data_IF_922880149575
#
_entry.id   IF_922880149575
#
_cell.length_a   1.000
_cell.length_b   1.000
_cell.length_c   1.000
_cell.angle_alpha   90.00
_cell.angle_beta   90.00
_cell.angle_gamma   90.00
#
_symmetry.space_group_name_H-M   'P 1'
#
loop_
_entity.id
_entity.type
_entity.pdbx_description
1 polymer ?
#
# COMPACT_ATOMS: atom_id res chain seq x y z
N UNK A 1 11.92 -54.43 -22.93
CA UNK A 1 12.45 -53.35 -21.82
C UNK A 1 12.95 -52.37 -22.82
N UNK A 2 11.80 -50.81 -22.90
CA UNK A 2 11.99 -49.85 -23.36
C UNK A 2 12.19 -49.08 -22.15
N UNK A 3 12.77 -47.55 -21.80
CA UNK A 3 12.57 -46.64 -21.19
C UNK A 3 11.61 -45.78 -21.01
N UNK A 4 11.02 -45.44 -19.95
CA UNK A 4 9.34 -44.31 -19.54
C UNK A 4 10.28 -43.12 -20.03
N UNK A 5 9.43 -42.11 -21.03
CA UNK A 5 10.19 -40.68 -21.25
C UNK A 5 10.05 -40.13 -19.81
N UNK A 6 10.41 -38.77 -19.50
CA UNK A 6 9.91 -38.01 -18.25
C UNK A 6 8.68 -37.20 -18.28
N UNK A 7 8.00 -37.54 -17.72
CA UNK A 7 6.86 -36.69 -17.15
C UNK A 7 7.31 -35.27 -17.50
N UNK A 8 6.74 -34.68 -17.98
CA UNK A 8 6.78 -33.08 -18.76
C UNK A 8 5.42 -32.55 -17.61
N UNK A 9 6.12 -32.08 -16.61
CA UNK A 9 5.12 -31.53 -15.69
C UNK A 9 5.08 -29.99 -16.05
N UNK A 10 3.98 -29.82 -15.75
CA UNK A 10 3.03 -28.42 -16.92
C UNK A 10 3.44 -27.38 -16.24
N UNK A 11 4.63 -26.46 -16.83
CA UNK A 11 4.52 -25.06 -16.64
C UNK A 11 3.85 -24.82 -16.20
N UNK A 12 3.97 -23.80 -14.72
CA UNK A 12 2.89 -22.81 -14.29
C UNK A 12 2.68 -22.02 -14.71
N UNK A 13 1.29 -22.10 -15.12
CA UNK A 13 0.59 -20.68 -16.23
C UNK A 13 0.58 -19.62 -15.43
N UNK A 14 1.12 -18.50 -16.43
CA UNK A 14 0.99 -17.28 -16.61
C UNK A 14 -0.64 -17.02 -16.25
N UNK A 15 -0.97 -16.55 -15.17
CA UNK A 15 -2.24 -15.74 -14.49
C UNK A 15 -2.97 -14.90 -15.28
N UNK A 16 -3.26 -14.55 -16.61
CA UNK A 16 -4.14 -13.66 -17.02
C UNK A 16 -4.76 -12.89 -15.95
N UNK A 17 -4.46 -11.79 -16.23
CA UNK A 17 -4.64 -10.44 -15.39
C UNK A 17 -6.65 -10.24 -15.28
N UNK A 18 -7.00 -10.49 -14.09
CA UNK A 18 -8.90 -10.53 -14.09
C UNK A 18 -8.80 -9.21 -14.60
N UNK A 19 -10.29 -8.85 -14.39
CA UNK A 19 -10.80 -7.75 -14.71
C UNK A 19 -10.68 -6.75 -13.76
N UNK A 20 -10.95 -7.38 -12.55
CA UNK A 20 -11.00 -6.19 -11.14
C UNK A 20 -9.66 -6.06 -11.40
N UNK A 21 -8.97 -6.68 -11.04
CA UNK A 21 -7.25 -6.30 -10.98
C UNK A 21 -6.81 -4.92 -12.03
N UNK A 22 -7.48 -4.97 -13.61
CA UNK A 22 -7.40 -3.95 -14.40
C UNK A 22 -8.26 -2.91 -13.93
N UNK A 23 -9.30 -3.19 -13.12
CA UNK A 23 -10.59 -2.16 -13.01
C UNK A 23 -9.45 -1.62 -12.05
N UNK A 24 -9.12 -1.98 -10.96
CA UNK A 24 -8.12 -0.97 -9.94
C UNK A 24 -7.07 0.05 -10.20
N UNK A 25 -6.81 -0.81 -11.08
CA UNK A 25 -5.45 0.15 -11.67
C UNK A 25 -5.91 1.33 -12.64
N UNK A 26 -6.79 1.05 -13.03
CA UNK A 26 -7.71 2.32 -14.10
C UNK A 26 -7.94 3.21 -12.58
N UNK A 27 -8.89 2.72 -12.03
CA UNK A 27 -8.81 3.27 -10.46
C UNK A 27 -7.53 4.70 -9.91
N UNK A 28 -6.72 3.33 -9.97
CA UNK A 28 -5.35 3.93 -9.37
C UNK A 28 -5.08 5.32 -10.42
N UNK A 29 -4.78 5.40 -11.48
CA UNK A 29 -4.16 5.77 -12.44
C UNK A 29 -5.78 7.30 -12.46
N UNK A 30 -6.74 7.20 -12.36
CA UNK A 30 -7.85 8.30 -12.09
C UNK A 30 -7.30 9.23 -10.84
N UNK A 31 -7.06 8.07 -9.69
CA UNK A 31 -7.06 8.88 -8.35
C UNK A 31 -5.78 9.77 -8.13
N UNK A 32 -4.55 9.05 -8.62
CA UNK A 32 -3.02 9.89 -9.04
C UNK A 32 -3.36 10.71 -9.75
N UNK A 33 -3.97 11.13 -10.82
CA UNK A 33 -4.05 12.33 -11.59
C UNK A 33 -5.36 13.53 -10.58
N UNK A 34 -5.83 12.83 -10.20
CA UNK A 34 -6.61 13.82 -8.78
C UNK A 34 -5.72 14.40 -8.23
N UNK A 35 -4.65 14.00 -7.57
CA UNK A 35 -3.89 14.39 -6.65
C UNK A 35 -2.65 15.15 -7.44
N UNK A 36 -2.41 15.45 -8.72
CA UNK A 36 -1.23 15.65 -9.62
C UNK A 36 -0.23 15.04 -9.70
N UNK A 37 -0.66 13.82 -9.28
CA UNK A 37 0.42 12.65 -9.73
C UNK A 37 -0.12 12.29 -11.17
N UNK A 38 0.32 13.48 -12.23
CA UNK A 38 -0.32 13.07 -13.53
C UNK A 38 0.67 12.39 -14.99
N UNK A 39 1.99 12.06 -14.60
CA UNK A 39 2.75 11.35 -15.19
C UNK A 39 3.09 9.77 -14.16
N UNK A 40 1.98 9.11 -15.45
CA UNK A 40 1.52 7.77 -14.61
C UNK A 40 1.32 6.74 -15.63
N UNK A 41 1.55 5.41 -15.52
CA UNK A 41 1.64 4.29 -16.19
C UNK A 41 1.29 2.94 -15.04
N UNK A 42 0.50 1.75 -15.83
CA UNK A 42 0.53 0.68 -15.49
C UNK A 42 2.00 -0.09 -15.82
N UNK A 43 2.14 -1.32 -14.44
CA UNK A 43 2.69 -2.60 -15.30
C UNK A 43 4.65 -1.65 -15.19
N UNK A 44 4.71 -0.70 -14.21
CA UNK A 44 6.40 0.19 -14.42
C UNK A 44 6.90 -0.56 -13.58
N UNK A 45 8.05 -0.63 -13.78
CA UNK A 45 9.50 -1.75 -13.78
C UNK A 45 10.39 -0.67 -13.00
N UNK A 46 10.25 -0.93 -11.66
CA UNK A 46 10.82 -0.03 -10.49
C UNK A 46 12.42 0.30 -11.12
N UNK A 47 13.08 1.68 -10.34
CA UNK A 47 14.18 1.62 -10.44
C UNK A 47 15.00 0.84 -9.46
N UNK A 48 16.28 0.36 -9.50
CA UNK A 48 17.26 -0.53 -9.26
C UNK A 48 15.97 -1.77 -8.10
N UNK A 49 15.43 -2.42 -9.36
CA UNK A 49 14.42 -3.17 -8.75
C UNK A 49 14.31 -4.45 -9.79
N UNK A 50 14.19 -5.80 -9.77
CA UNK A 50 13.08 -6.18 -10.85
C UNK A 50 12.05 -6.09 -10.93
N UNK A 51 11.17 -5.68 -9.22
CA UNK A 51 9.90 -5.61 -9.54
C UNK A 51 8.87 -4.43 -10.04
N UNK A 52 7.57 -4.96 -10.52
CA UNK A 52 6.83 -4.16 -11.35
C UNK A 52 5.53 -3.55 -10.65
N UNK A 53 6.00 -2.48 -10.58
CA UNK A 53 4.42 -1.82 -9.60
C UNK A 53 3.55 -1.92 -10.62
N UNK A 54 2.35 -1.69 -10.31
CA UNK A 54 0.81 -2.34 -11.05
C UNK A 54 0.66 -0.60 -11.54
N UNK A 55 0.75 0.12 -10.68
CA UNK A 55 0.57 1.78 -11.72
C UNK A 55 1.98 2.40 -10.64
N UNK A 56 2.74 3.13 -11.72
CA UNK A 56 3.53 4.22 -10.96
C UNK A 56 3.22 5.91 -11.44
N UNK A 57 3.50 6.88 -10.83
CA UNK A 57 3.16 8.24 -10.88
C UNK A 57 4.03 9.38 -10.50
N UNK A 58 3.83 10.36 -10.88
CA UNK A 58 4.99 11.14 -10.55
C UNK A 58 4.06 12.58 -11.34
N UNK A 59 4.73 13.46 -10.14
CA UNK A 59 4.34 15.30 -10.47
C UNK A 59 5.19 14.95 -11.63
N UNK A 60 4.73 16.55 -12.62
CA UNK A 60 5.35 17.24 -13.47
C UNK A 60 6.62 17.65 -12.96
N UNK A 61 7.93 17.99 -13.92
CA UNK A 61 9.00 18.87 -13.29
C UNK A 61 9.60 18.43 -12.14
N UNK A 62 10.30 16.90 -12.17
CA UNK A 62 10.46 15.52 -11.02
C UNK A 62 12.14 16.51 -10.46
N UNK A 63 12.30 17.22 -10.83
CA UNK A 63 13.62 17.90 -10.21
C UNK A 63 13.61 18.85 -8.91
N UNK A 64 11.84 19.07 -8.97
CA UNK A 64 11.73 20.43 -8.03
C UNK A 64 11.68 19.46 -6.67
N UNK A 65 12.29 20.38 -5.81
CA UNK A 65 12.11 19.83 -4.59
C UNK A 65 10.75 19.34 -3.91
N UNK A 66 9.49 19.84 -4.30
CA UNK A 66 8.42 19.60 -4.04
C UNK A 66 7.51 18.39 -5.30
N UNK A 67 8.54 17.79 -5.79
CA UNK A 67 8.51 16.67 -6.75
C UNK A 67 7.90 15.20 -6.14
N UNK A 68 6.95 14.83 -6.79
CA UNK A 68 6.35 13.54 -5.76
C UNK A 68 6.21 12.13 -6.70
N UNK A 69 6.56 11.40 -6.19
CA UNK A 69 6.64 9.92 -6.73
C UNK A 69 5.66 9.32 -5.91
N UNK A 70 4.62 8.10 -6.82
CA UNK A 70 3.83 7.82 -5.98
C UNK A 70 4.27 5.94 -6.55
N UNK A 71 4.05 5.30 -5.72
CA UNK A 71 3.87 3.64 -6.58
C UNK A 71 2.34 2.97 -5.71
N UNK A 72 1.83 2.46 -6.41
CA UNK A 72 0.33 1.07 -6.46
C UNK A 72 0.43 0.18 -6.42
N UNK A 73 0.11 -0.39 -5.17
CA UNK A 73 -0.35 -2.18 -5.52
C UNK A 73 -1.58 -2.52 -5.55
N UNK A 74 -1.97 -3.10 -6.43
CA UNK A 74 -3.57 -3.25 -6.37
C UNK A 74 -3.08 -4.96 -6.46
N UNK A 75 -4.56 -4.83 -5.16
CA UNK A 75 -5.04 -6.25 -4.50
C UNK A 75 -6.62 -6.51 -4.75
N UNK A 76 -6.97 -7.66 -5.23
CA UNK A 76 -7.99 -8.25 -5.49
C UNK A 76 -8.49 -8.92 -4.56
N UNK A 77 -7.75 -9.47 -3.80
CA UNK A 77 -7.75 -10.67 -3.04
C UNK A 77 -6.96 -10.57 -1.74
N UNK A 78 -7.16 -11.59 -0.58
CA UNK A 78 -6.46 -11.51 0.26
C UNK A 78 -5.51 -12.55 0.01
N UNK A 79 -5.43 -13.79 -0.73
CA UNK A 79 -4.88 -14.74 -1.57
C UNK A 79 -3.44 -13.92 -2.20
N UNK A 80 -3.79 -13.19 -2.68
CA UNK A 80 -2.91 -12.33 -3.38
C UNK A 80 -2.19 -11.26 -2.69
N UNK A 81 -2.84 -10.80 -1.75
CA UNK A 81 -1.64 -10.38 -0.66
C UNK A 81 -0.99 -11.25 0.14
N UNK A 82 -1.38 -12.09 0.62
CA UNK A 82 -0.70 -13.19 1.63
C UNK A 82 0.47 -14.27 0.77
N UNK A 83 0.14 -14.23 -0.36
CA UNK A 83 1.91 -14.71 -1.21
C UNK A 83 2.35 -13.58 -1.47
N UNK A 84 2.33 -12.52 -1.14
CA UNK A 84 2.89 -10.91 -1.10
C UNK A 84 3.75 -10.97 0.21
N UNK A 85 2.93 -11.28 0.71
CA UNK A 85 3.47 -11.50 2.61
C UNK A 85 3.96 -12.92 3.24
N UNK A 86 4.53 -13.50 2.58
CA UNK A 86 4.57 -14.75 3.22
C UNK A 86 5.33 -14.77 4.54
N UNK A 87 4.99 -15.26 5.78
CA UNK A 87 5.31 -15.96 6.54
C UNK A 87 4.31 -16.15 7.97
N UNK A 88 4.11 -16.89 8.11
CA UNK A 88 3.81 -17.63 9.63
C UNK A 88 1.89 -17.48 10.03
N UNK A 89 1.28 -17.64 10.33
CA UNK A 89 -0.18 -17.47 10.43
C UNK A 89 -0.67 -17.09 12.02
N UNK A 90 0.48 -17.11 12.76
CA UNK A 90 0.79 -17.10 14.67
C UNK A 90 1.09 -15.69 14.95
N UNK A 91 2.00 -14.51 13.32
CA UNK A 91 2.18 -13.42 13.65
C UNK A 91 1.09 -12.64 13.02
N UNK A 92 0.38 -13.20 11.94
CA UNK A 92 -1.38 -12.17 11.92
C UNK A 92 -2.25 -12.61 12.91
N UNK A 93 -2.56 -13.51 13.68
CA UNK A 93 -3.41 -13.53 14.57
C UNK A 93 -2.48 -12.34 16.34
N UNK A 94 -1.59 -12.47 16.28
CA UNK A 94 -0.69 -11.99 17.10
C UNK A 94 -1.04 -10.17 17.13
N UNK A 95 -1.06 -9.83 15.68
CA UNK A 95 -1.17 -8.28 15.13
C UNK A 95 -2.62 -8.28 15.41
N UNK A 96 -3.83 -8.83 15.03
CA UNK A 96 -5.29 -8.81 15.23
C UNK A 96 -5.19 -8.41 16.83
N UNK A 97 -4.67 -9.14 17.75
CA UNK A 97 -4.85 -9.08 19.17
C UNK A 97 -4.59 -8.08 19.47
N UNK A 98 -3.41 -7.31 19.31
CA UNK A 98 -2.36 -6.24 19.44
C UNK A 98 -3.67 -4.97 19.31
N UNK A 99 -3.72 -5.05 18.31
CA UNK A 99 -4.95 -4.28 17.54
C UNK A 99 -6.15 -3.96 18.52
N UNK A 100 -6.74 -4.92 18.71
CA UNK A 100 -8.20 -5.20 19.70
C UNK A 100 -7.87 -4.52 21.03
N UNK A 101 -6.52 -4.92 21.83
CA UNK A 101 -6.07 -4.23 22.59
C UNK A 101 -5.66 -2.96 22.66
N UNK A 102 -5.24 -2.07 21.17
CA UNK A 102 -5.13 -1.30 21.37
C UNK A 102 -6.56 -0.15 21.13
N UNK A 103 -7.14 -0.67 20.51
CA UNK A 103 -8.71 -0.45 20.03
C UNK A 103 -9.64 -0.04 21.63
N UNK A 104 -9.84 -1.28 22.22
CA UNK A 104 -10.23 -1.23 24.03
C UNK A 104 -9.67 -0.59 24.62
N UNK A 105 -8.43 -0.06 24.70
CA UNK A 105 -7.29 0.88 25.21
C UNK A 105 -7.73 2.37 24.87
N UNK A 106 -7.59 2.22 23.84
CA UNK A 106 -8.00 3.57 23.20
C UNK A 106 -9.41 4.13 23.43
N UNK A 107 -10.36 3.19 23.68
CA UNK A 107 -11.56 3.41 24.03
C UNK A 107 -11.87 3.82 25.35
N UNK A 108 -11.50 3.30 26.25
CA UNK A 108 -11.07 3.45 27.67
C UNK A 108 -10.71 4.89 27.95
N UNK A 109 -9.90 5.21 27.31
CA UNK A 109 -8.90 6.37 27.28
C UNK A 109 -9.91 7.54 27.02
N UNK A 110 -10.69 7.37 26.01
CA UNK A 110 -11.68 8.42 25.36
C UNK A 110 -13.15 8.61 26.01
N UNK A 111 -13.20 7.15 27.33
CA UNK A 111 -14.21 7.47 27.84
C UNK A 111 -13.87 7.98 29.34
N UNK A 112 -12.43 8.00 29.96
CA UNK A 112 -11.87 9.04 30.80
C UNK A 112 -11.81 10.42 30.82
N UNK A 113 -11.69 10.66 29.69
CA UNK A 113 -11.14 11.87 28.94
C UNK A 113 -11.43 12.47 27.99
N UNK A 114 -13.06 13.08 28.66
CA UNK A 114 -13.68 13.54 27.42
C UNK A 114 -13.38 14.89 26.87
N UNK A 115 -12.22 15.44 27.24
CA UNK A 115 -11.56 16.72 27.33
C UNK A 115 -10.75 16.03 25.94
N UNK A 116 -10.34 15.40 25.53
CA UNK A 116 -9.39 15.07 24.14
C UNK A 116 -10.74 14.60 23.10
N UNK A 117 -12.01 14.77 22.86
CA UNK A 117 -12.53 14.41 21.44
C UNK A 117 -12.33 15.82 21.06
N UNK A 118 -12.47 15.53 19.37
CA UNK A 118 -12.58 16.97 18.84
C UNK A 118 -13.72 17.94 18.60
N UNK A 119 -14.99 17.58 19.35
CA UNK A 119 -15.86 18.45 19.06
C UNK A 119 -16.79 18.39 17.72
N UNK A 120 -15.97 18.07 16.68
CA UNK A 120 -16.44 17.50 15.20
C UNK A 120 -18.08 17.00 15.23
N UNK A 121 -18.47 16.12 15.68
CA UNK A 121 -19.93 15.39 15.95
C UNK A 121 -20.79 16.20 16.57
N UNK A 122 -22.20 15.77 15.93
CA UNK A 122 -23.00 16.50 17.22
C UNK A 122 -22.97 15.67 18.22
N UNK A 123 -22.98 14.60 18.52
CA UNK A 123 -22.96 13.66 19.83
C UNK A 123 -21.67 13.24 19.90
N UNK A 124 -21.29 12.89 21.35
CA UNK A 124 -20.14 12.64 21.53
C UNK A 124 -20.00 11.56 21.81
N UNK A 125 -20.77 10.51 21.45
CA UNK A 125 -20.18 9.74 21.53
C UNK A 125 -19.67 8.94 20.31
N UNK A 126 -19.92 9.62 18.87
CA UNK A 126 -19.54 9.57 17.82
C UNK A 126 -18.05 10.80 17.64
N UNK A 127 -18.24 11.02 18.39
CA UNK A 127 -17.04 12.07 18.29
C UNK A 127 -15.57 11.64 18.42
N UNK A 128 -15.19 11.76 17.67
CA UNK A 128 -13.01 11.36 17.29
C UNK A 128 -12.75 11.90 18.90
N UNK A 129 -11.98 10.51 19.15
CA UNK A 129 -10.66 11.03 20.10
C UNK A 129 -9.65 11.48 19.69
N UNK A 130 -9.01 12.54 20.43
CA UNK A 130 -7.52 12.80 19.71
C UNK A 130 -6.45 12.49 21.15
N UNK A 131 -5.92 11.45 20.59
CA UNK A 131 -5.07 10.98 21.61
C UNK A 131 -3.48 11.51 21.35
N UNK A 132 -3.17 12.67 20.44
CA UNK A 132 -1.90 13.23 20.03
C UNK A 132 -1.70 14.05 21.58
N UNK A 133 -0.26 13.67 22.16
CA UNK A 133 -0.09 14.36 22.84
C UNK A 133 -0.33 13.79 24.39
N UNK A 134 -1.01 12.85 24.49
CA UNK A 134 -1.57 11.77 25.39
C UNK A 134 -0.06 10.87 26.08
N UNK A 135 0.17 11.27 27.11
CA UNK A 135 1.48 10.66 27.70
C UNK A 135 0.82 9.10 28.09
N UNK A 136 0.31 8.46 27.84
CA UNK A 136 -0.25 6.68 28.33
C UNK A 136 0.97 6.00 28.40
N UNK A 137 1.89 5.39 29.14
CA UNK A 137 2.44 4.36 29.03
C UNK A 137 2.35 3.12 28.56
N UNK A 138 1.44 2.69 28.72
CA UNK A 138 0.53 1.14 28.16
C UNK A 138 -0.15 1.40 26.85
N UNK A 139 -0.52 2.72 26.25
CA UNK A 139 -1.00 2.82 24.86
C UNK A 139 0.56 2.98 24.32
N UNK A 140 1.47 3.73 24.40
CA UNK A 140 2.81 3.98 24.38
C UNK A 140 3.60 2.42 23.99
N UNK A 141 3.75 1.50 24.71
CA UNK A 141 3.88 0.29 25.07
C UNK A 141 3.12 -0.15 23.83
N UNK A 142 1.73 -0.40 23.81
CA UNK A 142 1.31 -1.32 23.00
C UNK A 142 1.29 -1.16 21.38
N UNK A 143 1.73 0.39 21.34
CA UNK A 143 1.70 1.03 19.51
C UNK A 143 3.30 0.91 19.31
N UNK A 144 4.07 0.96 20.47
CA UNK A 144 5.58 -0.26 19.64
C UNK A 144 5.22 -1.59 19.86
N UNK A 145 4.49 -2.16 20.52
CA UNK A 145 4.61 -3.95 20.35
C UNK A 145 3.99 -4.06 18.88
N UNK A 146 3.00 -3.32 19.19
CA UNK A 146 2.05 -3.41 17.57
C UNK A 146 2.94 -3.33 16.27
N UNK A 147 3.91 -2.13 16.41
CA UNK A 147 4.72 -1.87 15.35
C UNK A 147 5.57 -2.65 14.83
N UNK A 148 6.24 -3.37 15.67
CA UNK A 148 7.56 -4.40 16.29
C UNK A 148 6.51 -5.48 15.26
N UNK A 149 5.26 -5.99 16.06
CA UNK A 149 4.35 -7.14 15.48
C UNK A 149 4.66 -6.83 13.68
N UNK A 150 3.71 -6.07 13.13
CA UNK A 150 3.54 -5.78 11.67
C UNK A 150 4.85 -5.43 11.07
N UNK A 151 5.85 -5.33 11.55
CA UNK A 151 7.00 -4.91 10.86
C UNK A 151 7.57 -6.76 10.53
N UNK A 152 7.36 -7.46 11.61
CA UNK A 152 8.18 -8.67 11.38
C UNK A 152 7.56 -9.43 10.19
N UNK A 153 6.17 -9.06 10.95
CA UNK A 153 4.96 -9.49 9.69
C UNK A 153 5.43 -9.73 8.62
N UNK A 154 5.42 -8.15 7.97
CA UNK A 154 6.30 -7.71 6.59
C UNK A 154 7.71 -8.05 6.27
N UNK A 155 8.53 -8.21 7.24
CA UNK A 155 9.91 -8.58 6.99
C UNK A 155 10.02 -9.36 6.01
N UNK A 156 10.79 -9.08 4.97
CA UNK A 156 11.31 -9.60 3.94
C UNK A 156 10.55 -9.61 2.28
N UNK A 157 9.28 -9.44 3.12
CA UNK A 157 8.30 -9.48 1.53
C UNK A 157 8.63 -8.39 0.79
N UNK A 158 7.89 -8.25 -0.55
CA UNK A 158 7.75 -6.77 -1.55
C UNK A 158 7.85 -5.79 -0.83
N UNK A 159 6.68 -5.50 -0.31
CA UNK A 159 5.76 -4.13 0.67
C UNK A 159 7.32 -3.76 1.17
N UNK A 160 7.64 -4.62 2.14
CA UNK A 160 9.11 -4.25 3.17
C UNK A 160 10.08 -3.47 2.41
N UNK A 161 10.45 -4.54 1.15
CA UNK A 161 11.38 -3.90 0.23
C UNK A 161 11.64 -2.34 -0.65
N UNK A 162 10.10 -2.20 -1.09
CA UNK A 162 9.38 -1.28 -1.49
C UNK A 162 10.39 0.33 -0.64
N UNK A 163 9.36 -0.43 0.74
CA UNK A 163 9.54 0.78 1.67
C UNK A 163 10.96 1.03 1.89
N UNK A 164 11.53 0.23 2.26
CA UNK A 164 13.75 -0.07 2.41
C UNK A 164 13.68 0.85 1.25
N UNK A 165 14.00 0.50 0.07
CA UNK A 165 15.15 0.73 -0.75
C UNK A 165 14.06 2.23 -1.43
N UNK A 166 13.36 2.57 -0.94
CA UNK A 166 12.41 4.72 -1.00
C UNK A 166 12.02 4.08 -2.77
N UNK A 167 11.48 2.98 -3.00
CA UNK A 167 10.88 2.69 -4.54
C UNK A 167 10.11 4.03 -4.88
N UNK A 168 9.50 4.95 -4.19
CA UNK A 168 8.72 6.02 -4.56
C UNK A 168 8.68 7.29 -2.90
N UNK A 169 8.24 8.36 -3.26
CA UNK A 169 8.00 9.25 -2.44
C UNK A 169 6.97 8.71 -1.24
N UNK A 170 5.79 8.22 -2.36
CA UNK A 170 4.56 7.85 -1.43
C UNK A 170 4.14 6.36 -1.92
N UNK A 171 3.84 5.43 -1.23
CA UNK A 171 3.38 4.22 -1.20
C UNK A 171 2.12 3.66 -0.71
N UNK A 172 1.22 2.84 -1.81
CA UNK A 172 -0.01 2.87 -1.82
C UNK A 172 -0.26 1.54 -2.26
N UNK A 173 -1.07 1.00 -1.21
CA UNK A 173 -1.89 -0.64 -1.23
C UNK A 173 -3.73 0.17 -1.53
N UNK A 174 -3.92 -0.33 -2.87
CA UNK A 174 -5.14 -0.47 -3.62
C UNK A 174 -6.42 -1.69 -3.41
N UNK A 175 -6.96 -1.28 -2.79
CA UNK A 175 -7.87 -2.98 -2.66
C UNK A 175 -9.40 -2.37 -2.44
N UNK A 176 -9.97 -3.68 -2.62
CA UNK A 176 -11.45 -3.40 -2.74
C UNK A 176 -12.34 -3.26 -0.85
N UNK A 177 -13.38 -3.28 -1.23
CA UNK A 177 -13.97 -2.85 -0.16
C UNK A 177 -13.89 -4.22 0.89
N UNK A 178 -13.39 -3.58 2.46
CA UNK A 178 -13.01 -4.94 3.80
C UNK A 178 -12.39 -5.92 3.20
N UNK A 179 -11.23 -6.07 2.38
CA UNK A 179 -10.41 -6.84 1.97
C UNK A 179 -8.83 -6.90 2.90
N UNK A 180 -8.87 -6.01 3.14
CA UNK A 180 -7.85 -5.24 4.68
C UNK A 180 -8.53 -4.17 5.65
N UNK A 181 -8.35 -4.89 6.98
CA UNK A 181 -8.25 -4.50 8.04
C UNK A 181 -6.76 -3.11 8.05
N UNK A 182 -6.94 -1.97 8.94
CA UNK A 182 -6.10 -0.63 8.54
C UNK A 182 -4.70 -1.16 9.52
N UNK A 183 -4.77 -2.19 10.42
CA UNK A 183 -3.64 -3.07 11.10
C UNK A 183 -2.79 -4.18 9.85
N UNK A 184 -3.79 -4.66 9.01
CA UNK A 184 -2.68 -5.19 7.77
C UNK A 184 -2.05 -4.52 6.49
N UNK A 185 -2.32 -3.16 6.44
CA UNK A 185 -1.61 -2.31 5.84
C UNK A 185 0.40 -2.41 6.52
N UNK A 186 1.20 -2.07 5.61
CA UNK A 186 2.08 -2.27 5.74
C UNK A 186 2.59 -1.58 6.69
N UNK A 187 3.50 -0.96 7.42
CA UNK A 187 4.11 0.57 8.04
C UNK A 187 4.66 1.07 6.97
N UNK A 188 4.30 2.99 7.14
CA UNK A 188 4.26 3.60 6.30
C UNK A 188 3.84 3.46 4.79
N UNK A 189 3.02 2.46 4.38
CA UNK A 189 2.35 2.41 3.19
C UNK A 189 1.00 3.23 3.33
N UNK A 190 0.52 3.62 2.75
CA UNK A 190 -1.18 4.38 2.28
C UNK A 190 -2.16 3.21 2.04
N UNK A 191 -3.52 3.23 2.25
CA UNK A 191 -4.51 2.71 2.05
C UNK A 191 -5.45 3.25 0.98
N UNK A 192 -5.66 2.85 -0.11
CA UNK A 192 -6.72 3.32 -0.77
C UNK A 192 -7.95 2.09 -0.81
N UNK A 193 -9.22 2.81 -0.83
CA UNK A 193 -9.86 1.33 -0.90
C UNK A 193 -11.31 1.85 -1.95
N UNK A 194 -11.46 0.80 -2.51
CA UNK A 194 -12.96 1.35 -3.33
C UNK A 194 -13.97 1.54 -3.21
N UNK A 195 -14.36 2.62 -3.56
CA UNK A 195 -15.70 2.65 -3.00
C UNK A 195 -16.85 2.98 -4.69
N UNK A 196 -17.46 2.34 -4.74
CA UNK A 196 -17.75 2.39 -6.10
C UNK A 196 -17.13 2.81 -7.16
N UNK A 197 -17.32 3.78 -7.87
CA UNK A 197 -16.91 4.02 -8.83
C UNK A 197 -15.24 4.93 -8.91
N UNK A 198 -14.81 4.72 -7.54
CA UNK A 198 -13.73 5.69 -6.92
C UNK A 198 -12.66 4.77 -5.77
N UNK A 199 -11.73 5.75 -5.74
CA UNK A 199 -11.04 5.52 -4.48
C UNK A 199 -11.16 6.35 -3.37
N UNK A 200 -11.28 6.08 -2.00
CA UNK A 200 -11.32 6.57 -1.01
C UNK A 200 -9.84 6.48 -0.21
N UNK A 201 -9.15 7.13 -0.04
CA UNK A 201 -8.02 7.06 1.04
C UNK A 201 -8.28 7.27 2.59
N UNK A 202 -8.22 6.05 2.69
CA UNK A 202 -8.52 5.47 4.03
C UNK A 202 -6.88 5.79 5.66
N UNK A 203 -6.21 5.46 4.76
CA UNK A 203 -5.00 5.72 5.27
C UNK A 203 -3.91 6.90 4.63
N UNK A 204 -3.39 7.45 5.36
CA UNK A 204 -2.35 8.21 4.82
C UNK A 204 -1.13 7.18 4.96
N UNK A 205 -0.15 7.62 3.40
CA UNK A 205 1.07 6.70 3.34
C UNK A 205 2.47 8.19 4.19
N UNK A 206 3.66 7.40 4.88
CA UNK A 206 3.97 8.23 5.26
C UNK A 206 5.25 8.46 3.80
N UNK A 207 5.74 9.80 3.98
CA UNK A 207 6.40 10.65 2.93
C UNK A 207 7.72 9.95 2.95
N UNK A 208 8.58 9.77 1.73
CA UNK A 208 9.72 9.35 1.97
C UNK A 208 10.99 10.30 1.09
N UNK A 209 11.83 10.52 1.74
CA UNK A 209 13.15 11.61 1.13
C UNK A 209 13.31 10.74 0.42
N UNK A 210 13.33 11.25 -1.15
CA UNK A 210 13.98 10.82 -2.27
C UNK A 210 14.95 12.13 -2.93
N UNK A 211 15.74 11.46 -4.00
CA UNK A 211 16.67 12.45 -4.83
C UNK A 211 16.11 12.59 -5.57
N UNK A 212 16.63 14.11 -6.52
CA UNK A 212 15.87 14.21 -7.86
C UNK A 212 16.65 13.20 -8.78
N UNK A 213 17.31 12.25 -8.72
CA UNK A 213 17.89 11.39 -9.78
C UNK A 213 17.23 9.96 -9.46
N UNK A 214 16.77 9.83 -8.19
CA UNK A 214 15.86 8.43 -7.94
C UNK A 214 14.35 8.97 -8.55
N UNK A 215 13.68 10.16 -8.43
CA UNK A 215 12.55 10.81 -8.91
C UNK A 215 12.62 10.48 -10.19
N UNK A 216 13.77 11.35 -10.99
CA UNK A 216 13.59 10.82 -12.33
C UNK A 216 13.72 9.38 -13.21
N UNK A 217 14.91 8.52 -12.57
CA UNK A 217 14.89 7.28 -12.52
C UNK A 217 13.55 6.69 -13.18
N UNK A 218 12.55 6.97 -11.86
CA UNK A 218 10.72 6.81 -12.12
C UNK A 218 10.09 6.82 -13.23
N UNK A 219 10.71 8.63 -13.17
CA UNK A 219 9.71 9.13 -14.83
C UNK A 219 10.25 8.75 -16.23
N UNK A 220 11.14 8.10 -16.39
CA UNK A 220 11.91 7.53 -17.20
C UNK A 220 11.54 5.92 -17.06
N UNK A 221 11.35 5.84 -16.47
CA UNK A 221 10.33 3.83 -16.20
C UNK A 221 8.93 4.53 -16.54
N UNK A 222 8.08 5.52 -16.39
CA UNK A 222 6.79 5.55 -16.61
C UNK A 222 6.71 5.87 -17.87
N UNK A 223 7.82 6.88 -18.88
CA UNK A 223 7.58 7.49 -20.11
C UNK A 223 7.87 6.04 -20.94
N UNK A 224 9.22 5.10 -20.36
CA UNK A 224 9.10 4.06 -21.33
C UNK A 224 8.14 3.17 -21.24
N UNK A 225 7.49 3.13 -20.72
CA UNK A 225 5.81 1.95 -21.04
C UNK A 225 5.38 3.14 -21.94
N UNK A 226 4.70 4.43 -21.65
CA UNK A 226 3.90 5.06 -22.68
C UNK A 226 4.53 5.13 -24.23
N UNK A 227 5.67 4.92 -24.00
CA UNK A 227 6.59 5.34 -25.69
C UNK A 227 6.03 3.75 -26.65
N UNK A 228 5.93 2.22 -25.95
CA UNK A 228 5.30 0.99 -26.54
C UNK A 228 4.12 0.88 -26.60
N UNK A 229 3.31 1.82 -25.68
CA UNK A 229 1.58 1.39 -26.01
C UNK A 229 1.77 2.39 -26.95
N UNK A 230 2.42 3.30 -26.93
CA UNK A 230 2.48 4.22 -28.58
C UNK A 230 2.29 3.10 -30.01
N UNK A 231 3.66 2.54 -30.11
CA UNK A 231 4.22 2.39 -31.00
C UNK A 231 3.29 1.14 -31.08
N UNK A 232 2.79 -0.18 -30.59
CA UNK A 232 1.70 -1.05 -30.61
C UNK A 232 0.48 -0.85 -31.42
N UNK A 233 0.20 0.71 -31.20
CA UNK A 233 -1.55 0.95 -31.41
C UNK A 233 -1.39 1.43 -33.39
N UNK A 234 -0.30 1.71 -33.56
CA UNK A 234 0.21 1.88 -35.07
C UNK A 234 0.35 1.10 -35.87
N UNK A 235 0.16 -0.27 -35.25
CA UNK A 235 0.52 -2.02 -36.21
C UNK A 235 -0.76 -2.16 -36.59
#
# INVERSE_FOLDING_TARGET
MKPAGPDTVPAAGSRSESAAHRELKQLALAWARSQRLVLAATEVRLPRSNYRADVAAATPRSLHANARTAVFECKVSRADFRRDSAREKGEAERLAALEQRLSALRALIGGHRPDLRRGEELFAEYDAVDLRGVRHRTHARLEAEFRIAQRRLYEGTKFARLARWRAASLLYLVAEDSLFAPHEVPDGWGLLIRRGAGLELVMLPRLHVTTPEERVALVERIAAVGSRASSEVQE
#
